data_IF_943510733814
#
_entry.id   IF_943510733814
#
_cell.length_a   1.000
_cell.length_b   1.000
_cell.length_c   1.000
_cell.angle_alpha   90.00
_cell.angle_beta   90.00
_cell.angle_gamma   90.00
#
_symmetry.space_group_name_H-M   'P 1'
#
loop_
_entity.id
_entity.type
_entity.pdbx_description
1 polymer ?
#
# COMPACT_ATOMS: atom_id res chain seq x y z
N UNK A 1 -19.22 4.98 9.91
CA UNK A 1 -19.05 6.08 11.16
C UNK A 1 -17.73 6.59 10.25
N UNK A 2 -17.33 7.53 11.68
CA UNK A 2 -16.04 8.58 11.29
C UNK A 2 -15.11 7.91 11.69
N UNK A 3 -13.85 7.96 10.88
CA UNK A 3 -12.58 7.11 11.36
C UNK A 3 -12.44 8.24 12.62
N UNK A 4 -11.99 7.72 14.12
CA UNK A 4 -11.80 8.25 15.23
C UNK A 4 -10.17 8.82 14.76
N UNK A 5 -9.85 10.03 14.38
CA UNK A 5 -8.78 10.83 14.18
C UNK A 5 -8.87 11.94 15.41
N UNK A 6 -7.72 11.73 16.07
CA UNK A 6 -7.67 13.09 17.07
C UNK A 6 -7.78 14.76 16.27
N UNK A 7 -8.77 15.56 16.54
CA UNK A 7 -8.74 16.80 15.88
C UNK A 7 -8.21 18.02 16.68
N UNK A 8 -8.16 17.61 17.76
CA UNK A 8 -7.35 19.01 18.56
C UNK A 8 -6.73 19.64 18.08
N UNK A 9 -5.36 19.00 17.12
CA UNK A 9 -4.43 19.92 16.65
C UNK A 9 -5.06 20.66 15.01
N UNK A 10 -6.16 20.60 14.87
CA UNK A 10 -6.53 21.13 13.49
C UNK A 10 -7.36 22.32 14.02
N UNK A 11 -7.23 23.79 12.62
CA UNK A 11 -8.40 24.88 13.00
C UNK A 11 -9.36 24.55 12.79
N UNK A 12 -10.36 25.40 13.01
CA UNK A 12 -12.16 25.40 13.26
C UNK A 12 -12.47 24.70 11.87
N UNK A 13 -11.76 25.54 10.97
CA UNK A 13 -11.90 25.59 9.24
C UNK A 13 -11.29 24.53 9.03
N UNK A 14 -10.19 24.36 8.80
CA UNK A 14 -10.39 22.54 8.43
C UNK A 14 -11.21 21.50 8.82
N UNK A 15 -11.54 21.41 10.42
CA UNK A 15 -12.07 20.37 10.92
C UNK A 15 -13.19 20.19 9.67
N UNK A 16 -13.92 20.78 9.55
CA UNK A 16 -14.84 20.45 8.62
C UNK A 16 -14.85 20.40 7.22
N UNK A 17 -13.99 20.58 6.85
CA UNK A 17 -13.53 19.70 5.40
C UNK A 17 -12.65 18.22 5.79
N UNK A 18 -11.81 17.98 6.68
CA UNK A 18 -11.23 16.77 7.34
C UNK A 18 -12.40 15.62 7.42
N UNK A 19 -13.11 16.33 8.33
CA UNK A 19 -14.20 15.84 8.73
C UNK A 19 -15.11 14.94 7.52
N UNK A 20 -15.49 15.79 6.17
CA UNK A 20 -16.26 15.59 4.93
C UNK A 20 -15.02 14.71 4.33
N UNK A 21 -14.10 14.58 4.13
CA UNK A 21 -13.16 13.86 3.96
C UNK A 21 -13.09 12.63 4.39
N UNK A 22 -13.09 12.68 5.83
CA UNK A 22 -13.21 11.13 6.71
C UNK A 22 -14.21 10.20 6.20
N UNK A 23 -15.64 11.17 5.85
CA UNK A 23 -16.43 10.68 6.02
C UNK A 23 -16.78 9.60 5.02
N UNK A 24 -16.08 10.71 3.69
CA UNK A 24 -16.22 9.78 2.49
C UNK A 24 -14.97 8.50 2.04
N UNK A 25 -14.32 8.81 2.86
CA UNK A 25 -13.31 7.92 2.86
C UNK A 25 -13.68 6.09 3.51
N UNK A 26 -14.39 6.66 4.58
CA UNK A 26 -15.28 5.64 5.49
C UNK A 26 -16.80 4.82 4.68
N UNK A 27 -17.54 6.05 3.78
CA UNK A 27 -18.37 5.45 2.82
C UNK A 27 -17.78 4.77 1.74
N UNK A 28 -17.15 5.32 1.01
CA UNK A 28 -16.08 4.22 0.30
C UNK A 28 -15.74 3.13 0.60
N UNK A 29 -15.29 2.61 1.84
CA UNK A 29 -14.64 1.86 2.40
C UNK A 29 -16.13 1.05 2.38
N UNK A 30 -16.78 1.00 3.01
CA UNK A 30 -18.10 0.65 3.30
C UNK A 30 -18.73 -0.02 1.93
N UNK A 31 -18.79 1.02 0.73
CA UNK A 31 -18.80 0.02 -0.42
C UNK A 31 -18.26 -0.50 -0.79
N UNK A 32 -16.81 -0.73 -0.72
CA UNK A 32 -16.26 -1.81 -1.11
C UNK A 32 -16.25 -3.00 -0.11
N UNK A 33 -16.32 -3.11 1.26
CA UNK A 33 -16.75 -4.20 1.85
C UNK A 33 -18.01 -4.54 1.58
N UNK A 34 -19.26 -3.81 1.16
CA UNK A 34 -20.55 -4.16 1.15
C UNK A 34 -20.63 -5.52 -0.57
N UNK A 35 -19.31 -4.68 -1.42
CA UNK A 35 -19.85 -5.42 -2.82
C UNK A 35 -19.28 -6.45 -2.67
N UNK A 36 -19.96 -7.42 -3.31
CA UNK A 36 -19.73 -8.95 -3.41
C UNK A 36 -18.61 -9.10 -4.34
N UNK A 37 -17.52 -9.42 -4.51
CA UNK A 37 -16.33 -9.84 -4.92
C UNK A 37 -16.15 -11.64 -5.85
N UNK A 38 -16.93 -12.13 -7.30
CA UNK A 38 -16.75 -13.40 -6.93
C UNK A 38 -15.33 -13.76 -7.26
N UNK A 39 -14.66 -14.71 -6.39
CA UNK A 39 -13.52 -15.26 -6.90
C UNK A 39 -12.42 -14.50 -5.68
N UNK A 40 -12.78 -12.87 -5.51
CA UNK A 40 -11.93 -12.57 -4.59
C UNK A 40 -11.44 -12.94 -3.20
N UNK A 41 -12.15 -13.65 -2.77
CA UNK A 41 -12.35 -14.32 -1.35
C UNK A 41 -11.68 -14.78 -0.98
N UNK A 42 -10.94 -15.93 -2.01
CA UNK A 42 -9.72 -16.75 -1.62
C UNK A 42 -8.72 -16.28 -1.93
N UNK A 43 -8.61 -15.37 -3.56
CA UNK A 43 -7.19 -15.06 -3.62
C UNK A 43 -6.88 -13.44 -2.92
N UNK A 44 -7.79 -12.77 -2.23
CA UNK A 44 -6.89 -11.71 -1.99
C UNK A 44 -6.64 -11.31 -0.40
N UNK A 45 -6.96 -12.52 0.54
CA UNK A 45 -6.04 -12.63 1.82
C UNK A 45 -5.06 -13.62 1.20
N UNK A 46 -4.63 -14.30 0.42
CA UNK A 46 -3.74 -15.21 0.55
C UNK A 46 -2.62 -14.10 -0.54
N UNK A 47 -3.06 -12.85 -1.30
CA UNK A 47 -2.21 -12.30 -1.69
C UNK A 47 -1.80 -10.88 -0.33
N UNK A 48 -2.70 -10.91 0.31
CA UNK A 48 -2.25 -10.25 1.00
C UNK A 48 -1.67 -10.83 2.35
N UNK A 49 -1.82 -11.94 2.48
CA UNK A 49 -0.55 -12.66 3.24
C UNK A 49 0.91 -12.60 3.06
N UNK A 50 1.24 -12.87 1.39
CA UNK A 50 2.27 -12.94 0.56
C UNK A 50 2.93 -11.43 0.40
N UNK A 51 2.14 -10.54 0.63
CA UNK A 51 2.44 -9.43 0.72
C UNK A 51 3.24 -8.80 1.81
N UNK A 52 3.34 -9.94 3.35
CA UNK A 52 3.59 -9.69 4.47
C UNK A 52 5.09 -10.08 4.34
N UNK A 53 6.03 -8.84 5.18
CA UNK A 53 7.73 -9.14 5.10
C UNK A 53 8.05 -8.89 3.61
N UNK A 54 7.67 -8.10 2.19
CA UNK A 54 8.12 -7.94 1.39
C UNK A 54 8.50 -9.81 0.19
N UNK A 55 7.82 -10.67 0.91
CA UNK A 55 8.51 -11.60 0.58
C UNK A 55 7.91 -12.18 -0.98
N UNK A 56 6.35 -11.30 -1.39
CA UNK A 56 6.35 -10.95 -2.53
C UNK A 56 7.02 -10.52 -3.79
N UNK A 57 7.84 -9.00 -3.44
CA UNK A 57 8.29 -8.33 -3.60
C UNK A 57 9.48 -8.90 -4.28
N UNK A 58 10.17 -9.93 -3.12
CA UNK A 58 11.66 -10.39 -3.45
C UNK A 58 11.63 -11.64 -4.46
N UNK A 59 10.35 -12.35 -4.29
CA UNK A 59 9.80 -13.41 -5.28
C UNK A 59 9.77 -12.94 -6.67
N UNK A 60 9.50 -11.45 -6.66
CA UNK A 60 9.01 -10.79 -8.50
C UNK A 60 10.28 -10.22 -8.69
N UNK A 61 11.38 -9.83 -7.71
CA UNK A 61 12.44 -9.46 -7.98
C UNK A 61 13.36 -10.62 -9.01
N UNK A 62 13.26 -11.29 -7.67
CA UNK A 62 14.00 -12.66 -8.37
C UNK A 62 13.58 -12.83 -9.82
N UNK A 63 12.09 -13.47 -9.91
CA UNK A 63 11.61 -13.52 -11.33
C UNK A 63 11.80 -12.85 -12.33
N UNK A 64 12.44 -11.44 -12.06
CA UNK A 64 12.58 -10.54 -13.27
C UNK A 64 13.79 -10.99 -13.35
N UNK A 65 14.91 -10.82 -12.36
CA UNK A 65 16.43 -11.07 -12.77
C UNK A 65 16.99 -11.96 -13.00
N UNK A 66 15.83 -13.33 -13.15
CA UNK A 66 15.97 -14.74 -13.84
C UNK A 66 15.81 -14.80 -15.45
N UNK A 67 15.56 -13.66 -15.74
CA UNK A 67 15.50 -13.30 -17.63
C UNK A 67 16.76 -13.38 -17.93
N UNK A 68 17.86 -12.66 -17.11
CA UNK A 68 19.23 -12.49 -17.06
C UNK A 68 19.36 -11.73 -18.13
N UNK A 69 18.47 -10.66 -18.44
CA UNK A 69 18.96 -9.16 -19.38
C UNK A 69 19.46 -8.29 -18.14
N UNK A 70 20.26 -7.24 -18.77
CA UNK A 70 20.93 -6.55 -17.42
C UNK A 70 19.69 -5.48 -17.23
N UNK A 71 19.18 -4.97 -18.15
CA UNK A 71 17.75 -4.28 -17.89
C UNK A 71 17.01 -4.65 -16.92
N UNK A 72 16.53 -5.92 -16.83
CA UNK A 72 16.03 -7.21 -15.74
C UNK A 72 16.30 -6.90 -14.39
N UNK A 73 17.63 -7.02 -14.52
CA UNK A 73 18.67 -7.04 -13.05
C UNK A 73 18.37 -5.52 -12.69
N UNK A 74 18.82 -4.16 -13.28
CA UNK A 74 18.81 -3.35 -12.88
C UNK A 74 17.50 -2.42 -12.52
N UNK A 75 15.93 -3.21 -13.11
CA UNK A 75 14.79 -2.80 -12.47
C UNK A 75 14.59 -3.43 -11.18
N UNK A 76 14.93 -5.17 -11.11
CA UNK A 76 14.79 -5.52 -9.95
C UNK A 76 15.55 -5.09 -8.35
N UNK A 77 16.59 -4.67 -8.76
CA UNK A 77 17.76 -3.91 -7.64
C UNK A 77 17.10 -2.67 -7.11
N UNK A 78 16.64 -1.54 -8.30
CA UNK A 78 15.92 -0.70 -8.52
C UNK A 78 14.87 -0.79 -7.44
N UNK A 79 13.99 -1.71 -7.87
CA UNK A 79 12.31 -1.88 -7.12
C UNK A 79 12.66 -1.83 -5.89
N UNK A 80 14.14 -3.38 -5.74
CA UNK A 80 14.30 -3.49 -4.00
C UNK A 80 14.87 -2.54 -3.34
N UNK A 81 15.57 -1.62 -4.25
CA UNK A 81 15.81 -0.06 -3.12
C UNK A 81 14.93 0.40 -2.92
N UNK A 82 13.73 1.14 -3.76
CA UNK A 82 12.62 1.74 -3.85
C UNK A 82 12.05 0.94 -2.53
N UNK A 83 11.65 -0.18 -2.60
CA UNK A 83 10.64 -0.94 -1.61
C UNK A 83 11.51 -0.69 -0.28
N UNK A 84 13.10 -0.65 0.10
CA UNK A 84 13.71 -1.00 1.60
C UNK A 84 13.93 0.60 1.71
N UNK A 85 13.67 1.75 1.06
CA UNK A 85 13.41 3.10 1.47
C UNK A 85 12.47 3.57 1.83
N UNK A 86 11.39 2.76 1.27
CA UNK A 86 9.81 3.08 1.97
C UNK A 86 9.40 2.11 2.70
N UNK A 87 10.32 1.59 3.10
CA UNK A 87 9.62 0.40 3.84
C UNK A 87 10.40 1.69 5.31
N UNK A 88 11.69 1.65 5.29
CA UNK A 88 12.24 2.80 6.24
C UNK A 88 11.88 3.80 6.72
N UNK A 89 10.98 5.10 5.70
CA UNK A 89 10.72 5.67 5.39
C UNK A 89 8.96 5.51 6.34
N UNK A 90 8.36 4.29 6.27
CA UNK A 90 7.24 4.41 6.85
C UNK A 90 7.15 3.65 8.04
N UNK A 91 8.50 2.72 8.50
CA UNK A 91 8.37 2.52 9.66
C UNK A 91 9.17 3.67 11.00
N UNK A 92 9.91 4.17 10.27
CA UNK A 92 10.60 5.56 11.37
C UNK A 92 9.94 6.90 10.99
N UNK A 93 9.12 7.30 10.06
CA UNK A 93 8.50 8.52 9.98
C UNK A 93 7.11 8.14 9.81
N UNK A 94 6.36 7.12 9.07
CA UNK A 94 4.89 6.89 8.99
C UNK A 94 4.44 6.77 10.56
N UNK A 95 4.94 5.40 11.10
CA UNK A 95 4.35 5.02 12.67
C UNK A 95 4.15 5.72 13.52
N UNK A 96 5.53 7.09 13.39
CA UNK A 96 4.98 8.65 14.25
C UNK A 96 4.11 9.30 14.09
N UNK A 97 3.64 9.25 12.91
CA UNK A 97 3.05 10.16 12.30
C UNK A 97 1.62 10.73 12.46
N UNK A 98 1.11 9.81 12.33
CA UNK A 98 -0.62 9.80 12.52
C UNK A 98 -1.40 8.52 13.52
N UNK A 99 -2.25 8.68 14.30
CA UNK A 99 -2.63 7.76 15.47
C UNK A 99 -3.92 7.96 15.01
N UNK A 100 -4.24 7.38 13.65
CA UNK A 100 -5.72 6.60 12.75
C UNK A 100 -6.00 5.44 13.30
N UNK A 101 -6.97 5.36 13.85
CA UNK A 101 -7.63 3.97 14.15
C UNK A 101 -8.11 3.12 13.61
N UNK A 102 -7.39 1.51 13.12
CA UNK A 102 -8.05 0.92 11.79
C UNK A 102 -9.85 0.83 11.08
N UNK A 103 -10.52 0.40 10.30
CA UNK A 103 -11.63 0.40 10.18
C UNK A 103 -12.56 -0.49 10.76
N UNK A 104 -13.82 -0.31 11.34
CA UNK A 104 -14.19 -1.22 12.21
C UNK A 104 -14.48 -2.83 11.08
N UNK A 105 -14.40 -3.86 11.80
CA UNK A 105 -14.35 -4.84 11.00
C UNK A 105 -16.48 -5.14 10.54
N UNK A 106 -17.15 -4.75 11.32
CA UNK A 106 -18.31 -5.19 11.80
C UNK A 106 -19.19 -5.49 10.15
N UNK A 107 -18.40 -4.42 9.20
CA UNK A 107 -19.53 -4.52 8.01
C UNK A 107 -18.68 -5.42 6.74
N UNK A 108 -17.36 -5.89 7.22
CA UNK A 108 -16.61 -6.90 6.29
C UNK A 108 -17.02 -8.45 6.92
N UNK A 109 -17.49 -9.30 5.84
CA UNK A 109 -17.62 -10.90 6.18
C UNK A 109 -16.26 -11.54 7.34
N UNK A 110 -16.57 -12.08 7.76
CA UNK A 110 -15.48 -13.00 9.04
C UNK A 110 -14.65 -13.87 7.87
N UNK A 111 -15.01 -14.44 6.32
CA UNK A 111 -14.38 -14.87 5.67
C UNK A 111 -13.21 -13.99 4.82
N UNK A 112 -13.48 -12.80 5.19
CA UNK A 112 -12.43 -12.00 4.60
C UNK A 112 -11.72 -10.97 5.19
N UNK A 113 -11.85 -11.08 6.83
CA UNK A 113 -11.30 -11.10 8.08
C UNK A 113 -9.26 -11.31 8.04
N UNK A 114 -8.67 -10.45 8.21
CA UNK A 114 -7.21 -10.80 8.82
C UNK A 114 -7.22 -12.40 9.72
N UNK A 115 -6.99 -13.09 10.00
CA UNK A 115 -6.59 -14.16 11.29
C UNK A 115 -6.31 -13.08 12.19
N UNK A 116 -5.13 -12.22 12.26
CA UNK A 116 -4.63 -11.36 12.99
C UNK A 116 -4.50 -9.97 12.38
N UNK A 117 -5.17 -8.48 13.31
CA UNK A 117 -5.32 -7.38 13.17
C UNK A 117 -4.18 -6.87 13.97
N UNK A 118 -3.21 -5.98 13.07
CA UNK A 118 -2.14 -5.54 13.51
C UNK A 118 -2.75 -4.21 14.44
N UNK A 119 -1.94 -4.33 15.87
CA UNK A 119 -2.34 -3.89 16.78
C UNK A 119 -1.56 -2.24 16.63
N UNK A 120 -1.31 -2.02 15.46
CA UNK A 120 -0.23 -0.37 15.12
C UNK A 120 -1.12 0.21 14.09
N UNK A 121 -0.58 1.53 14.22
CA UNK A 121 -1.63 2.64 13.51
C UNK A 121 -1.73 2.15 12.20
N UNK A 122 -2.82 2.64 11.45
CA UNK A 122 -3.49 2.48 10.14
C UNK A 122 -2.76 3.25 9.12
N UNK A 123 -1.81 4.24 9.85
CA UNK A 123 -1.62 5.38 8.38
C UNK A 123 0.05 5.39 8.96
N UNK A 124 0.54 5.61 7.56
CA UNK A 124 -0.01 4.88 5.89
C UNK A 124 0.32 3.08 6.15
N UNK A 125 -0.78 2.65 4.76
CA UNK A 125 -0.37 1.55 4.39
C UNK A 125 0.94 1.00 4.41
N UNK A 126 2.08 0.22 5.03
CA UNK A 126 3.17 -0.34 4.29
C UNK A 126 3.00 -1.17 3.72
N UNK A 127 2.46 -2.22 3.33
CA UNK A 127 1.91 -2.67 2.28
C UNK A 127 1.44 -2.37 0.98
N UNK A 128 1.42 -1.08 0.73
CA UNK A 128 0.71 -0.30 -0.29
C UNK A 128 2.19 0.85 -0.63
N UNK A 129 2.79 1.29 0.51
CA UNK A 129 4.02 1.56 0.04
C UNK A 129 5.13 1.11 -0.39
N UNK A 130 4.99 -0.27 -0.08
CA UNK A 130 6.14 -0.97 -0.42
C UNK A 130 5.64 -2.04 -1.96
N UNK A 131 4.40 -1.92 -1.74
CA UNK A 131 4.18 -2.30 -3.68
C UNK A 131 4.13 -1.18 -4.40
N UNK A 132 4.24 0.02 -4.55
CA UNK A 132 3.73 0.76 -5.59
C UNK A 132 5.19 1.54 -5.14
N UNK A 133 6.36 1.59 -4.27
CA UNK A 133 7.38 1.63 -4.93
C UNK A 133 8.29 0.32 -5.21
N UNK A 134 7.76 -0.83 -5.33
CA UNK A 134 8.47 -1.74 -6.15
C UNK A 134 8.29 -1.52 -7.47
N UNK A 135 6.83 -1.75 -7.86
CA UNK A 135 6.48 -1.61 -8.89
C UNK A 135 6.86 0.10 -9.62
N UNK A 136 6.76 1.38 -9.49
CA UNK A 136 7.20 2.29 -9.32
C UNK A 136 8.72 2.21 -9.59
N UNK A 137 10.07 2.10 -8.99
CA UNK A 137 11.12 1.32 -9.33
C UNK A 137 11.36 0.65 -10.43
N UNK A 138 10.45 -0.22 -10.18
CA UNK A 138 10.87 -1.35 -11.63
C UNK A 138 10.38 -0.60 -12.66
N UNK A 139 9.44 0.42 -12.89
CA UNK A 139 9.52 1.00 -13.93
C UNK A 139 10.00 2.25 -14.27
N UNK A 140 10.80 3.02 -13.30
CA UNK A 140 11.28 3.62 -13.62
C UNK A 140 12.32 3.04 -14.62
N UNK A 141 12.92 2.39 -14.18
CA UNK A 141 14.33 1.16 -15.17
C UNK A 141 13.60 0.62 -16.57
N UNK A 142 12.19 0.51 -16.11
CA UNK A 142 12.15 -0.95 -17.40
C UNK A 142 10.68 -0.59 -17.54
N UNK A 143 9.74 0.40 -18.43
CA UNK A 143 8.42 0.75 -18.62
C UNK A 143 7.50 -0.94 -19.01
N UNK A 144 7.88 -1.32 -19.82
CA UNK A 144 7.72 -3.14 -19.48
C UNK A 144 7.71 -3.75 -18.32
N UNK A 145 8.75 -3.90 -17.28
CA UNK A 145 8.63 -4.72 -16.57
C UNK A 145 7.72 -3.96 -15.63
N UNK A 146 7.80 -2.60 -15.41
CA UNK A 146 6.88 -1.97 -14.94
C UNK A 146 5.65 -1.97 -15.76
N UNK A 147 5.30 -1.88 -16.56
CA UNK A 147 3.24 -2.57 -17.00
C UNK A 147 2.84 -4.07 -16.11
N UNK A 148 4.21 -4.79 -16.34
CA UNK A 148 3.74 -6.35 -16.20
C UNK A 148 3.64 -6.31 -14.35
N UNK A 149 4.43 -5.72 -13.47
CA UNK A 149 4.30 -5.37 -12.44
C UNK A 149 3.11 -4.48 -11.46
N UNK A 150 3.05 -4.10 -12.31
CA UNK A 150 1.45 -2.67 -11.51
C UNK A 150 0.49 -3.30 -11.17
N UNK A 151 -0.50 -4.26 -11.99
CA UNK A 151 -1.22 -4.87 -12.22
C UNK A 151 -1.31 -5.44 -10.60
N UNK A 152 -0.27 -6.48 -10.21
CA UNK A 152 0.36 -6.91 -9.18
C UNK A 152 0.15 -6.06 -7.69
N UNK A 153 0.85 -5.09 -7.94
CA UNK A 153 1.01 -3.50 -6.88
C UNK A 153 -0.46 -3.03 -6.57
N UNK A 154 -1.32 -2.68 -7.87
CA UNK A 154 -2.57 -2.31 -7.82
C UNK A 154 -3.59 -3.99 -6.52
N UNK A 155 -3.15 -4.94 -7.06
CA UNK A 155 -4.04 -5.69 -6.21
C UNK A 155 -3.93 -6.01 -5.02
N UNK A 156 -2.16 -5.50 -4.55
CA UNK A 156 -1.92 -5.52 -3.23
C UNK A 156 -2.60 -4.37 -2.98
N UNK A 157 -2.58 -3.28 -3.28
CA UNK A 157 -3.17 -1.80 -2.63
C UNK A 157 -4.73 -2.22 -2.45
N UNK A 158 -5.54 -2.73 -3.30
CA UNK A 158 -6.98 -3.29 -2.98
C UNK A 158 -7.40 -4.07 -2.40
N UNK A 159 -6.36 -5.13 -2.05
CA UNK A 159 -6.72 -5.83 -0.97
C UNK A 159 -7.04 -5.74 0.63
N UNK A 160 -5.75 -4.46 0.84
CA UNK A 160 -6.02 -3.72 1.81
C UNK A 160 -6.95 -3.35 2.34
N UNK A 161 -7.75 -2.65 1.85
CA UNK A 161 -9.35 -2.33 1.26
C UNK A 161 -10.07 -2.97 1.57
N UNK A 162 -10.06 -4.27 0.62
CA UNK A 162 -11.00 -5.15 0.81
C UNK A 162 -11.59 -6.18 2.01
N UNK A 163 -10.27 -6.38 2.41
CA UNK A 163 -9.96 -7.29 3.86
C UNK A 163 -10.55 -6.28 4.99
N UNK A 164 -10.40 -5.30 5.13
CA UNK A 164 -11.28 -4.46 6.03
C UNK A 164 -9.65 -3.73 6.64
N UNK A 165 -8.42 -4.21 6.60
CA UNK A 165 -7.52 -3.75 7.00
C UNK A 165 -7.08 -2.08 7.35
N UNK A 166 -7.14 -1.55 6.27
CA UNK A 166 -7.00 0.05 6.17
C UNK A 166 -8.16 0.73 5.12
N UNK A 167 -8.38 2.08 5.31
CA UNK A 167 -9.31 2.96 4.49
C UNK A 167 -8.64 3.01 2.79
N UNK A 168 -8.99 3.47 2.03
CA UNK A 168 -8.84 3.85 0.68
C UNK A 168 -7.76 5.05 0.71
N UNK A 169 -7.99 5.76 1.57
CA UNK A 169 -6.87 6.94 2.27
C UNK A 169 -5.48 6.73 2.87
N UNK A 170 -5.73 5.80 3.44
CA UNK A 170 -4.49 5.39 3.46
C UNK A 170 -3.73 4.08 2.64
N UNK A 171 -4.13 3.64 2.15
CA UNK A 171 -3.89 2.80 0.72
C UNK A 171 -3.44 4.02 -0.68
N UNK A 172 -3.88 5.10 -0.67
CA UNK A 172 -3.56 6.07 -1.42
C UNK A 172 -1.74 6.82 -0.65
N UNK A 173 -2.28 7.27 0.35
CA UNK A 173 -0.98 7.80 1.05
C UNK A 173 0.17 6.96 1.12
N UNK A 174 0.02 5.71 1.56
CA UNK A 174 1.11 5.02 1.46
C UNK A 174 1.51 4.41 -0.11
N UNK A 175 0.72 4.34 -1.32
CA UNK A 175 1.37 4.54 -2.74
C UNK A 175 2.48 5.64 -2.83
N UNK A 176 1.36 6.96 -2.49
CA UNK A 176 1.93 8.21 -2.91
C UNK A 176 3.57 8.16 -2.36
N UNK A 177 3.75 7.97 -0.89
CA UNK A 177 4.96 8.14 -0.33
C UNK A 177 5.48 6.50 -0.63
N UNK A 178 5.54 5.41 -1.27
CA UNK A 178 6.00 4.74 -2.10
C UNK A 178 6.66 4.93 -3.69
N UNK A 179 5.73 5.34 -4.53
CA UNK A 179 6.42 6.36 -5.05
C UNK A 179 7.31 7.27 -5.57
N UNK A 180 7.21 8.49 -4.29
CA UNK A 180 8.44 9.03 -3.57
C UNK A 180 9.58 8.45 -3.31
N UNK A 181 9.51 7.46 -2.82
CA UNK A 181 10.49 6.96 -2.65
C UNK A 181 11.48 6.11 -4.00
N UNK A 182 11.03 5.76 -4.88
CA UNK A 182 10.99 5.07 -5.99
C UNK A 182 12.04 6.69 -6.40
N UNK A 183 11.64 7.80 -6.65
CA UNK A 183 11.55 8.86 -7.18
C UNK A 183 13.23 9.47 -6.36
N UNK A 184 13.03 9.09 -5.34
CA UNK A 184 14.55 9.50 -4.65
C UNK A 184 15.30 8.55 -5.12
N UNK A 185 15.34 7.27 -5.07
CA UNK A 185 16.41 5.94 -5.27
C UNK A 185 16.58 6.57 -6.88
N UNK A 186 15.74 7.55 -7.86
CA UNK A 186 15.81 7.18 -9.51
C UNK A 186 17.19 8.69 -9.00
N UNK A 187 16.79 9.42 -8.21
CA UNK A 187 17.97 10.86 -8.01
C UNK A 187 19.35 10.02 -7.70
N UNK A 188 19.47 9.55 -6.70
CA UNK A 188 20.69 9.02 -6.09
C UNK A 188 21.05 7.65 -7.02
N UNK A 189 20.93 7.34 -7.28
CA UNK A 189 21.42 6.73 -8.62
C UNK A 189 20.21 6.82 -10.06
N UNK A 190 21.31 7.28 -10.89
CA UNK A 190 19.94 7.51 -12.01
C UNK A 190 19.92 6.51 -12.98
N UNK A 191 18.87 6.72 -13.94
CA UNK A 191 18.73 5.43 -15.01
C UNK A 191 19.40 5.20 -16.22
N UNK A 192 20.06 4.05 -16.88
CA UNK A 192 20.59 4.07 -17.82
C UNK A 192 19.73 3.70 -19.18
#
# INVERSE_FOLDING_TARGET
MSADVDLTAVPATGRNVLRRLLAADARLFEVAAQRNWPGAEKVLPRLSRSANHGVLWFAAAGAIAATRTPRARRAAVRGLASLSLASLTVNTLGKRSVRRTRPMLDPVPLSRRLKRQPITTSFPSGHSASAAAFAAGVALESPAWGAVVAPVAISVATSRVYTGAHFPSDVLAGAALGVGAAFVVRKLVPTR
#
